data_IF_934883394733
#
_entry.id   IF_934883394733
#
_cell.length_a   1.000
_cell.length_b   1.000
_cell.length_c   1.000
_cell.angle_alpha   90.00
_cell.angle_beta   90.00
_cell.angle_gamma   90.00
#
_symmetry.space_group_name_H-M   'P 1'
#
loop_
_entity.id
_entity.type
_entity.pdbx_description
1 polymer ?
#
# COMPACT_ATOMS: atom_id res chain seq x y z
N UNK A 1 -9.26 -12.07 0.58
CA UNK A 1 -9.78 -10.94 1.07
C UNK A 1 -10.72 -11.21 2.54
N UNK A 2 -12.22 -11.46 1.77
CA UNK A 2 -13.02 -11.59 2.73
C UNK A 2 -13.35 -12.46 3.78
N UNK A 3 -12.64 -14.04 3.00
CA UNK A 3 -12.52 -14.83 4.16
C UNK A 3 -11.56 -14.81 5.09
N UNK A 4 -10.61 -14.05 5.09
CA UNK A 4 -9.55 -13.58 6.01
C UNK A 4 -10.49 -12.42 6.90
N UNK A 5 -10.91 -11.78 6.21
CA UNK A 5 -12.03 -10.28 7.10
C UNK A 5 -13.29 -10.93 7.62
N UNK A 6 -13.35 -12.39 7.68
CA UNK A 6 -14.62 -12.86 7.87
C UNK A 6 -13.79 -14.21 9.47
N UNK A 7 -12.94 -13.83 9.91
CA UNK A 7 -12.29 -14.81 10.60
C UNK A 7 -11.91 -16.35 10.54
N UNK A 8 -12.13 -16.45 9.58
CA UNK A 8 -12.11 -17.80 8.64
C UNK A 8 -10.15 -18.64 8.95
N UNK A 9 -8.91 -17.35 8.92
CA UNK A 9 -8.03 -17.89 9.27
C UNK A 9 -7.79 -17.33 10.65
N UNK A 10 -8.38 -17.14 11.42
CA UNK A 10 -7.73 -16.95 12.71
C UNK A 10 -6.95 -17.67 12.77
N UNK A 11 -5.92 -17.26 14.22
CA UNK A 11 -4.76 -18.08 14.49
C UNK A 11 -3.35 -18.40 13.54
N UNK A 12 -3.76 -17.87 12.08
CA UNK A 12 -2.95 -18.23 11.09
C UNK A 12 -1.94 -17.24 11.23
N UNK A 13 -2.32 -16.17 11.60
CA UNK A 13 -1.99 -14.92 11.60
C UNK A 13 -2.00 -14.11 12.92
N UNK A 14 -1.12 -12.82 13.42
CA UNK A 14 -1.58 -12.13 14.37
C UNK A 14 -2.06 -11.21 14.31
N UNK A 15 -1.66 -10.29 13.28
CA UNK A 15 -2.23 -9.29 12.66
C UNK A 15 -2.38 -8.98 10.70
N UNK A 16 -3.63 -8.36 10.52
CA UNK A 16 -4.11 -8.22 9.03
C UNK A 16 -3.86 -6.69 9.18
N UNK A 17 -3.14 -6.21 7.88
CA UNK A 17 -2.95 -4.51 7.79
C UNK A 17 -4.04 -4.80 6.09
N UNK A 18 -4.52 -4.06 6.20
CA UNK A 18 -5.18 -3.51 4.60
C UNK A 18 -4.39 -2.24 4.47
N UNK A 19 -3.59 -1.94 3.49
CA UNK A 19 -3.52 -0.74 3.01
C UNK A 19 -4.16 -0.25 1.64
N UNK A 20 -4.90 0.70 2.05
CA UNK A 20 -5.36 1.68 0.77
C UNK A 20 -4.41 3.02 0.69
N UNK A 21 -3.75 2.47 -0.98
CA UNK A 21 -3.12 3.35 -1.20
C UNK A 21 -4.24 4.42 -2.52
N UNK A 22 -5.23 4.64 -2.14
CA UNK A 22 -5.74 5.75 -2.73
C UNK A 22 -5.62 6.61 -2.54
N UNK A 23 -6.14 7.66 -3.02
CA UNK A 23 -6.16 9.63 -2.42
C UNK A 23 -7.24 9.55 -1.19
N UNK A 24 -6.72 10.66 -0.62
CA UNK A 24 -7.84 10.56 1.05
C UNK A 24 -9.26 11.12 0.27
N UNK A 25 -9.55 12.00 -0.61
CA UNK A 25 -10.66 11.84 -1.19
C UNK A 25 -11.28 10.38 -1.51
N UNK A 26 -10.63 9.48 -2.04
CA UNK A 26 -11.34 8.16 -2.81
C UNK A 26 -11.37 7.26 -1.45
N UNK A 27 -10.57 7.54 -0.34
CA UNK A 27 -10.64 7.07 0.94
C UNK A 27 -11.55 7.12 1.75
N UNK A 28 -11.82 8.45 2.13
CA UNK A 28 -12.97 9.44 2.73
C UNK A 28 -14.76 9.06 1.98
N UNK A 29 -14.39 8.59 0.75
CA UNK A 29 -16.01 8.62 -0.05
C UNK A 29 -15.75 6.81 -0.37
N UNK A 30 -15.63 6.54 1.19
CA UNK A 30 -15.38 4.40 1.11
C UNK A 30 -14.43 3.91 1.01
N UNK A 31 -13.91 3.00 1.61
CA UNK A 31 -13.07 2.43 1.88
C UNK A 31 -12.84 0.51 2.76
N UNK A 32 -12.26 0.01 2.47
CA UNK A 32 -12.58 -1.58 3.33
C UNK A 32 -12.68 -1.09 4.84
N UNK A 33 -13.33 -2.11 5.34
CA UNK A 33 -13.21 -1.81 6.91
C UNK A 33 -12.16 -2.01 7.75
N UNK A 34 -11.21 -0.89 8.32
CA UNK A 34 -9.94 -1.21 8.91
C UNK A 34 -9.10 -0.75 8.11
N UNK A 35 -9.54 -0.96 7.38
CA UNK A 35 -7.69 -0.21 6.33
C UNK A 35 -7.40 1.05 7.12
N UNK A 36 -5.65 1.02 6.54
CA UNK A 36 -5.12 2.30 6.48
C UNK A 36 -4.92 2.94 5.12
N UNK A 37 -4.98 4.04 5.18
CA UNK A 37 -4.95 4.99 3.74
C UNK A 37 -3.14 5.50 4.27
N UNK A 38 -2.49 4.66 3.19
CA UNK A 38 -1.33 5.51 2.91
C UNK A 38 -0.84 5.35 1.81
N UNK A 39 -1.12 6.63 1.02
CA UNK A 39 -1.25 7.30 -0.09
C UNK A 39 0.62 8.04 -0.57
N UNK A 40 1.45 7.53 0.13
CA UNK A 40 2.94 8.60 -0.17
C UNK A 40 3.67 6.97 0.66
N UNK A 41 5.08 7.26 0.13
CA UNK A 41 6.22 6.78 0.81
C UNK A 41 6.42 7.13 2.13
N UNK A 42 6.42 8.30 2.49
CA UNK A 42 6.74 9.07 3.45
C UNK A 42 5.51 7.91 4.82
N UNK A 43 4.71 8.21 4.07
CA UNK A 43 3.59 7.59 5.35
C UNK A 43 3.70 6.05 5.27
N UNK A 44 3.62 5.66 4.06
CA UNK A 44 4.22 4.37 4.48
C UNK A 44 5.43 3.56 5.60
N UNK A 45 6.35 4.11 4.84
CA UNK A 45 7.60 4.46 5.50
C UNK A 45 7.72 3.97 6.95
N UNK A 46 6.83 5.43 7.90
CA UNK A 46 6.54 5.97 8.94
C UNK A 46 5.93 4.57 9.21
N UNK A 47 4.24 4.12 8.87
CA UNK A 47 4.13 3.31 9.85
C UNK A 47 4.20 2.01 10.12
N UNK A 48 5.03 1.08 9.03
CA UNK A 48 6.02 -0.14 9.24
C UNK A 48 7.23 0.34 9.84
N UNK A 49 7.65 1.02 9.71
CA UNK A 49 9.13 1.24 10.36
C UNK A 49 9.41 2.54 11.43
N UNK A 50 8.26 3.27 11.24
CA UNK A 50 8.40 4.42 12.29
C UNK A 50 8.38 4.10 13.56
N UNK A 51 8.32 3.30 13.92
CA UNK A 51 8.74 3.01 15.51
C UNK A 51 9.54 0.99 15.80
N UNK A 52 10.53 1.58 16.26
CA UNK A 52 11.39 0.10 16.32
C UNK A 52 10.63 -1.05 17.04
N UNK A 53 10.25 -0.71 17.68
CA UNK A 53 9.60 -1.90 18.70
C UNK A 53 8.35 -2.86 18.15
N UNK A 54 7.71 -2.61 17.19
CA UNK A 54 6.14 -3.12 17.21
C UNK A 54 6.13 -4.77 16.58
N UNK A 55 7.03 -4.99 15.84
CA UNK A 55 6.74 -6.11 14.75
C UNK A 55 7.78 -6.70 14.33
N UNK A 56 8.37 -7.33 15.64
CA UNK A 56 9.88 -8.09 15.29
C UNK A 56 9.37 -9.57 15.93
N UNK A 57 8.47 -9.93 16.47
CA UNK A 57 7.81 -10.98 16.61
C UNK A 57 6.05 -11.43 16.13
N UNK A 58 5.21 -10.73 15.73
CA UNK A 58 4.45 -10.99 15.17
C UNK A 58 4.17 -11.25 13.33
N UNK A 59 3.04 -12.70 13.04
CA UNK A 59 3.37 -13.10 11.72
C UNK A 59 1.68 -12.04 11.12
N UNK A 60 2.69 -10.87 10.69
CA UNK A 60 1.57 -9.46 9.99
C UNK A 60 1.26 -10.01 8.22
N UNK A 61 0.50 -10.17 7.74
CA UNK A 61 0.21 -10.12 6.98
C UNK A 61 -0.41 -8.73 6.59
N UNK A 62 0.25 -8.34 5.09
CA UNK A 62 -0.06 -6.93 4.44
C UNK A 62 -0.50 -7.45 3.53
N UNK A 63 -2.05 -6.39 2.28
CA UNK A 63 -3.01 -6.61 1.76
C UNK A 63 -2.92 -5.34 1.27
N UNK A 64 -1.94 -4.91 0.03
CA UNK A 64 -2.35 -3.54 -0.76
C UNK A 64 -3.60 -3.53 -1.64
N UNK A 65 -4.39 -2.76 -1.67
CA UNK A 65 -4.87 -2.34 -2.70
C UNK A 65 -4.91 -0.82 -3.30
N UNK A 66 -5.46 -0.42 -4.59
CA UNK A 66 -5.90 0.96 -4.82
C UNK A 66 -7.38 1.14 -5.46
N UNK A 67 -7.58 1.74 -6.28
CA UNK A 67 -9.24 1.34 -7.13
C UNK A 67 -8.98 0.22 -7.85
N UNK A 68 -8.06 -0.19 -8.75
CA UNK A 68 -7.92 -1.27 -10.37
C UNK A 68 -6.74 -2.30 -9.48
N UNK A 69 -5.79 -2.07 -8.54
CA UNK A 69 -4.98 -2.22 -8.12
C UNK A 69 -3.73 -2.67 -9.23
N UNK A 70 -3.92 -2.02 -10.30
CA UNK A 70 -3.15 -1.92 -11.28
C UNK A 70 -1.66 -1.23 -11.45
N UNK A 71 -1.47 -0.06 -10.47
CA UNK A 71 -0.57 1.15 -10.78
C UNK A 71 -0.03 1.10 -8.92
N UNK A 72 -1.12 1.82 -8.47
CA UNK A 72 -0.53 2.54 -7.13
C UNK A 72 -0.37 1.77 -5.99
N UNK A 73 -0.82 0.36 -6.21
CA UNK A 73 -1.01 -0.17 -5.15
C UNK A 73 0.58 -1.22 -5.29
N UNK A 74 0.89 -2.02 -6.44
CA UNK A 74 1.81 -2.86 -6.60
C UNK A 74 2.89 -1.86 -6.82
N UNK A 75 3.09 -0.31 -6.57
CA UNK A 75 4.55 0.45 -6.95
C UNK A 75 4.50 0.19 -5.01
N UNK A 76 3.46 0.33 -4.57
CA UNK A 76 3.62 0.64 -3.03
C UNK A 76 4.39 -0.48 -2.32
N UNK A 77 3.35 -1.21 -2.53
CA UNK A 77 4.25 -2.79 -2.21
C UNK A 77 5.80 -3.27 -2.26
N UNK A 78 5.75 -2.96 -3.63
CA UNK A 78 7.55 -2.86 -4.12
C UNK A 78 8.70 -2.20 -3.48
N UNK A 79 7.81 -1.01 -3.00
CA UNK A 79 8.76 -0.33 -2.53
C UNK A 79 8.52 -0.29 -0.89
N UNK A 80 7.67 -1.06 -0.36
CA UNK A 80 7.75 -2.08 0.78
C UNK A 80 8.81 -2.90 0.94
N UNK A 81 8.69 -3.45 0.06
CA UNK A 81 9.83 -4.60 0.08
C UNK A 81 10.99 -4.51 -0.29
N UNK A 82 11.13 -3.44 -1.02
CA UNK A 82 12.67 -3.14 -1.40
C UNK A 82 13.21 -2.58 -0.28
N UNK A 83 12.51 -1.18 0.33
CA UNK A 83 12.63 -0.85 1.78
C UNK A 83 12.98 -1.74 3.13
N UNK A 84 12.65 -2.86 3.45
CA UNK A 84 12.64 -3.99 4.07
C UNK A 84 13.86 -5.16 3.94
N UNK A 85 13.95 -5.23 2.60
CA UNK A 85 15.19 -5.97 2.69
C UNK A 85 16.57 -5.04 2.32
N UNK A 86 16.33 -3.88 2.37
CA UNK A 86 17.53 -2.94 2.73
C UNK A 86 17.59 -2.52 4.25
N UNK A 87 16.63 -2.48 4.96
CA UNK A 87 16.52 -2.74 6.34
C UNK A 87 17.28 -3.70 6.81
N UNK A 88 17.06 -5.12 6.29
CA UNK A 88 17.61 -6.28 6.78
C UNK A 88 18.68 -7.04 5.87
N UNK A 89 19.46 -6.04 4.96
CA UNK A 89 20.92 -7.05 4.38
C UNK A 89 21.38 -7.76 5.34
N UNK A 90 21.93 -7.36 5.95
CA UNK A 90 23.07 -7.93 7.36
C UNK A 90 22.28 -9.28 7.75
N UNK A 91 20.86 -9.59 7.69
CA UNK A 91 20.36 -10.60 7.93
C UNK A 91 19.72 -11.41 6.96
N UNK A 92 20.19 -11.44 5.97
CA UNK A 92 19.57 -12.16 4.38
C UNK A 92 19.20 -13.80 4.98
N UNK A 93 18.67 -14.31 4.39
CA UNK A 93 17.10 -13.53 3.87
C UNK A 93 16.37 -13.02 5.24
N UNK A 94 15.89 -12.99 5.67
CA UNK A 94 15.10 -12.25 6.67
C UNK A 94 14.29 -11.16 6.04
N UNK A 95 13.05 -11.01 6.55
CA UNK A 95 12.13 -10.32 5.55
C UNK A 95 11.04 -9.59 7.46
N UNK A 96 10.74 -8.36 7.73
CA UNK A 96 9.87 -8.27 8.67
C UNK A 96 8.47 -8.00 8.03
N UNK A 97 8.72 -8.12 7.03
CA UNK A 97 6.97 -8.31 6.56
C UNK A 97 7.14 -9.57 5.49
N UNK A 98 7.31 -10.29 5.56
CA UNK A 98 7.39 -11.59 4.78
C UNK A 98 6.00 -11.87 3.89
N UNK A 99 4.62 -11.99 4.72
CA UNK A 99 3.61 -11.76 3.89
C UNK A 99 2.59 -10.57 2.95
N UNK A 100 3.41 -10.54 1.94
CA UNK A 100 2.27 -9.24 1.25
C UNK A 100 1.65 -9.94 0.16
N UNK A 101 0.27 -9.11 -0.10
CA UNK A 101 -0.52 -9.51 -1.01
C UNK A 101 -1.15 -7.84 -1.63
N UNK A 102 -1.19 -7.85 -2.95
CA UNK A 102 -2.06 -7.25 -3.87
C UNK A 102 -3.45 -7.63 -3.59
N UNK A 103 -4.34 -7.04 -3.55
CA UNK A 103 -5.99 -6.84 -3.61
C UNK A 103 -6.13 -6.86 -5.04
N UNK A 104 -6.03 -8.05 -6.13
CA UNK A 104 -7.01 -8.46 -7.73
C UNK A 104 -7.95 -7.09 -7.75
N UNK A 105 -7.89 -6.51 -9.21
CA UNK A 105 -9.08 -5.67 -9.10
C UNK A 105 -9.51 -4.61 -8.03
N UNK A 106 -9.02 -4.06 -7.53
CA UNK A 106 -8.65 -3.01 -6.03
C UNK A 106 -9.94 -2.99 -4.97
N UNK A 107 -10.20 -1.86 -5.05
CA UNK A 107 -11.76 -1.18 -4.56
C UNK A 107 -12.87 -1.43 -5.17
N UNK A 108 -12.68 -1.07 -6.37
CA UNK A 108 -14.02 -1.06 -7.49
C UNK A 108 -14.56 -2.52 -8.16
N UNK A 109 -13.47 -3.50 -7.39
CA UNK A 109 -14.37 -4.45 -8.04
C UNK A 109 -14.39 -5.38 -6.29
N UNK A 110 -14.09 -5.14 -5.60
CA UNK A 110 -14.64 -5.39 -4.25
C UNK A 110 -15.86 -4.67 -4.02
N UNK A 111 -15.91 -3.16 -3.93
CA UNK A 111 -17.11 -2.75 -3.84
C UNK A 111 -18.51 -2.99 -4.59
N UNK A 112 -18.14 -3.46 -5.72
CA UNK A 112 -19.45 -4.59 -6.95
C UNK A 112 -19.71 -5.05 -6.32
N UNK A 113 -19.03 -6.24 -5.67
CA UNK A 113 -19.49 -7.46 -5.01
C UNK A 113 -20.36 -6.88 -4.22
N UNK A 114 -22.17 -7.46 -3.91
CA UNK A 114 -23.15 -6.57 -3.10
C UNK A 114 -22.71 -7.48 -1.58
N UNK A 115 -22.59 -9.03 -1.34
CA UNK A 115 -21.89 -9.56 -0.01
C UNK A 115 -20.66 -8.86 0.18
N UNK A 116 -19.83 -7.84 -0.51
CA UNK A 116 -18.73 -7.59 0.37
C UNK A 116 -18.87 -5.97 1.09
N UNK A 117 -20.05 -5.16 0.00
CA UNK A 117 -20.18 -3.96 0.95
C UNK A 117 -20.89 -3.99 2.21
N UNK A 118 -21.32 -4.99 3.32
CA UNK A 118 -20.77 -4.80 4.61
C UNK A 118 -19.84 -4.50 5.34
N UNK A 119 -18.38 -4.85 4.41
CA UNK A 119 -16.94 -4.52 5.02
C UNK A 119 -16.72 -3.17 4.29
N UNK A 120 -17.46 -2.45 3.72
CA UNK A 120 -17.26 -1.12 2.97
C UNK A 120 -17.40 0.26 4.42
N UNK A 121 -16.89 1.08 4.33
CA UNK A 121 -17.50 2.46 5.51
C UNK A 121 -16.89 3.68 4.22
N UNK A 122 -17.42 4.77 4.75
CA UNK A 122 -18.76 4.90 4.41
C UNK A 122 -19.18 3.77 3.28
N UNK A 123 -20.47 2.97 2.93
CA UNK A 123 -20.86 2.22 1.86
C UNK A 123 -21.00 2.78 0.86
N UNK A 124 -20.13 3.29 0.40
CA UNK A 124 -19.75 4.19 -1.16
C UNK A 124 -18.47 3.81 -2.22
N UNK A 125 -18.65 4.74 -3.44
CA UNK A 125 -17.21 4.91 -3.91
C UNK A 125 -17.17 5.81 -4.91
N UNK A 126 -16.17 6.80 -4.15
CA UNK A 126 -15.75 7.89 -4.82
C UNK A 126 -14.63 7.53 -5.67
N UNK A 127 -14.62 7.49 -7.29
CA UNK A 127 -13.58 6.81 -8.45
C UNK A 127 -12.73 8.34 -8.00
N UNK A 128 -11.58 7.97 -8.55
CA UNK A 128 -10.06 8.77 -8.89
C UNK A 128 -10.77 9.63 -10.38
N UNK A 129 -11.55 10.04 -10.80
CA UNK A 129 -11.50 10.68 -11.78
C UNK A 129 -13.11 11.39 -11.11
N UNK A 130 -13.65 11.43 -10.13
CA UNK A 130 -14.39 12.43 -9.49
C UNK A 130 -14.55 13.56 -10.02
N UNK A 131 -15.59 14.39 -10.70
CA UNK A 131 -15.44 15.76 -10.99
C UNK A 131 -15.41 16.65 -9.89
N UNK A 132 -15.71 16.36 -8.70
CA UNK A 132 -15.96 17.45 -7.52
C UNK A 132 -14.02 17.24 -7.21
N UNK A 133 -13.14 16.34 -7.64
CA UNK A 133 -12.02 16.27 -6.89
C UNK A 133 -11.16 16.17 -7.63
N UNK A 134 -11.45 17.09 -9.37
CA UNK A 134 -10.03 16.95 -10.28
C UNK A 134 -8.95 17.85 -10.81
N UNK A 135 -9.16 18.86 -9.53
CA UNK A 135 -7.81 19.81 -9.32
C UNK A 135 -6.77 19.05 -8.01
N UNK A 136 -7.55 18.19 -7.16
CA UNK A 136 -6.87 17.04 -6.44
C UNK A 136 -6.11 16.27 -6.59
N UNK A 137 -6.88 15.60 -7.22
CA UNK A 137 -6.57 14.56 -8.35
C UNK A 137 -5.54 14.66 -9.16
N UNK A 138 -5.07 15.50 -9.96
CA UNK A 138 -4.41 16.16 -10.77
C UNK A 138 -2.67 16.30 -9.89
N UNK A 139 -2.95 17.37 -8.78
CA UNK A 139 -2.00 17.40 -7.29
C UNK A 139 -1.53 16.40 -7.11
N UNK A 140 -2.64 15.26 -7.03
CA UNK A 140 -1.39 14.38 -6.11
C UNK A 140 -0.99 12.98 -7.05
N UNK A 141 -1.74 12.85 -8.34
CA UNK A 141 -0.94 12.01 -9.41
C UNK A 141 0.43 12.50 -9.90
N UNK A 142 0.26 14.18 -9.69
CA UNK A 142 1.62 14.64 -10.07
C UNK A 142 2.99 14.36 -8.94
N UNK A 143 2.42 14.70 -7.34
CA UNK A 143 3.32 14.00 -6.38
C UNK A 143 3.82 12.62 -6.76
N UNK A 144 2.53 11.81 -6.74
CA UNK A 144 3.04 10.42 -6.52
C UNK A 144 3.70 9.61 -7.66
N UNK A 145 3.63 10.87 -8.85
CA UNK A 145 4.54 10.34 -9.59
C UNK A 145 6.28 10.38 -10.21
N UNK A 146 6.12 11.47 -9.00
CA UNK A 146 7.37 12.59 -8.58
C UNK A 146 8.45 11.46 -8.00
N UNK A 147 7.49 11.16 -6.97
CA UNK A 147 8.24 10.55 -5.75
C UNK A 147 8.72 8.72 -5.95
N UNK A 148 8.38 8.49 -7.61
CA UNK A 148 8.41 7.14 -8.02
C UNK A 148 9.86 7.44 -8.87
N UNK A 149 9.82 8.41 -9.45
CA UNK A 149 10.80 8.89 -10.61
C UNK A 149 12.31 9.41 -9.95
N UNK A 150 12.24 9.72 -8.53
CA UNK A 150 13.19 10.36 -7.96
C UNK A 150 14.42 9.13 -7.79
N UNK A 151 13.55 8.01 -7.68
CA UNK A 151 15.00 6.40 -7.59
C UNK A 151 15.35 6.36 -8.43
N UNK A 152 15.40 6.65 -9.81
CA UNK A 152 15.69 6.44 -11.02
C UNK A 152 16.75 7.44 -11.34
N UNK A 153 16.71 8.85 -10.78
CA UNK A 153 17.63 9.57 -10.72
C UNK A 153 18.74 9.09 -10.22
N UNK A 154 18.52 8.73 -8.77
CA UNK A 154 19.48 8.76 -7.41
C UNK A 154 20.21 7.24 -8.20
N UNK A 155 19.54 6.36 -8.86
CA UNK A 155 20.05 5.30 -9.40
C UNK A 155 21.85 5.65 -10.32
N UNK A 156 20.63 6.26 -11.48
CA UNK A 156 21.37 6.85 -12.49
C UNK A 156 23.05 7.51 -12.07
N UNK A 157 22.65 8.46 -10.96
CA UNK A 157 23.91 9.36 -10.42
C UNK A 157 24.68 8.44 -9.61
N UNK A 158 24.25 7.48 -8.96
CA UNK A 158 24.83 6.17 -8.60
C UNK A 158 25.84 5.25 -8.90
N UNK A 159 25.05 5.12 -10.13
CA UNK A 159 26.04 4.14 -11.33
C UNK A 159 27.20 4.69 -11.96
N UNK A 160 26.71 6.41 -12.24
CA UNK A 160 27.75 7.15 -13.32
C UNK A 160 28.88 7.81 -12.35
N UNK A 161 29.04 7.60 -10.96
CA UNK A 161 30.11 7.26 -10.15
C UNK A 161 30.95 6.14 -9.54
N UNK A 162 30.32 5.29 -9.94
CA UNK A 162 30.76 3.75 -10.13
C UNK A 162 31.98 3.83 -11.00
N UNK A 163 31.03 4.08 -12.23
CA UNK A 163 32.50 3.97 -13.50
C UNK A 163 33.01 4.68 -13.76
N UNK A 164 33.31 5.95 -12.65
CA UNK A 164 34.60 6.58 -12.97
C UNK A 164 36.11 5.96 -12.62
N UNK A 165 36.41 5.33 -13.27
CA UNK A 165 37.92 4.44 -13.17
C UNK A 165 38.78 5.08 -14.15
#
# INVERSE_FOLDING_TARGET
LCDVLSGKYEGSYDKLIVVDCRFPYEYEGGHIQNAVNLNTKESLESHFFGNSRATLNSRTIVVFHCEYSSHRAPRMAHHLRSLDRELNAVNYPHLSYPELYVLDGGYRSFFAQSVRKAHCVPQSYIEMDDKDFKSECKAQMARFTKSFDQKLKNKAIRWSRSNSF
#
